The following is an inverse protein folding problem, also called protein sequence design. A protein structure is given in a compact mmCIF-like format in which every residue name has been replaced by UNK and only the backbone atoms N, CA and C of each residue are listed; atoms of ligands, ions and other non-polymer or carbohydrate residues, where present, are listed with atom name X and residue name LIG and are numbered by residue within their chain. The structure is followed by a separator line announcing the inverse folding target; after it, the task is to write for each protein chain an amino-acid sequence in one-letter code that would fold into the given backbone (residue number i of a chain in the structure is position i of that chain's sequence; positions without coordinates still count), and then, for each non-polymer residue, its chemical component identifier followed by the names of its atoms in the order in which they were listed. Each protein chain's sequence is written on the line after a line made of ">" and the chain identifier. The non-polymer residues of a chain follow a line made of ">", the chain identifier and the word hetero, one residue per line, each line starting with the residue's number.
data_IF_859237238672
#
_entry.id   IF_859237238672
#
_cell.length_a   1.000
_cell.length_b   1.000
_cell.length_c   1.000
_cell.angle_alpha   90.00
_cell.angle_beta   90.00
_cell.angle_gamma   90.00
#
_symmetry.space_group_name_H-M   'P 1'
#
loop_
_entity.id
_entity.type
_entity.pdbx_description
1 polymer ?
#
# COMPACT_ATOMS: atom_id res chain seq x y z
N UNK A 1 4.16 -10.55 -19.95
CA UNK A 1 3.90 -8.94 -19.09
C UNK A 1 4.37 -9.36 -17.40
N UNK A 2 5.64 -8.66 -17.34
CA UNK A 2 6.13 -9.25 -16.25
C UNK A 2 5.57 -8.29 -15.08
N UNK A 3 5.35 -8.86 -13.79
CA UNK A 3 4.12 -8.20 -12.59
C UNK A 3 5.30 -7.51 -12.38
N UNK A 4 4.72 -6.02 -12.23
CA UNK A 4 6.05 -5.36 -11.13
C UNK A 4 6.33 -5.94 -9.44
N UNK A 5 7.39 -6.08 -9.20
CA UNK A 5 7.53 -5.95 -7.71
C UNK A 5 7.96 -4.88 -6.78
N UNK A 6 7.92 -4.83 -5.43
CA UNK A 6 8.07 -3.63 -4.87
C UNK A 6 9.55 -2.94 -4.93
N UNK A 7 10.34 -4.02 -5.76
CA UNK A 7 11.53 -3.09 -5.76
C UNK A 7 12.05 -2.06 -6.79
N UNK A 8 10.52 -2.67 -8.26
CA UNK A 8 10.72 -2.47 -9.61
C UNK A 8 9.68 -0.81 -9.35
N UNK A 9 9.20 -0.32 -8.15
CA UNK A 9 8.37 0.95 -8.24
C UNK A 9 8.79 1.64 -8.26
N UNK A 10 8.44 2.94 -8.75
CA UNK A 10 8.87 4.51 -9.09
C UNK A 10 7.54 5.48 -8.68
N UNK A 11 8.27 6.70 -8.43
CA UNK A 11 7.34 7.46 -7.98
C UNK A 11 6.65 8.29 -9.39
N UNK A 12 5.42 8.54 -8.91
CA UNK A 12 4.15 9.19 -10.31
C UNK A 12 3.91 8.34 -11.32
N UNK A 13 4.23 6.74 -10.77
CA UNK A 13 3.62 5.63 -11.52
C UNK A 13 2.30 5.36 -11.30
N UNK A 14 1.52 4.55 -12.08
CA UNK A 14 0.60 4.10 -11.86
C UNK A 14 0.32 2.69 -12.01
N UNK A 15 0.18 1.82 -11.04
CA UNK A 15 0.42 0.31 -11.24
C UNK A 15 -0.90 0.03 -10.73
N UNK A 16 -1.23 -1.45 -11.30
CA UNK A 16 -2.16 -2.45 -11.09
C UNK A 16 -1.32 -4.19 -11.02
N UNK A 17 -1.08 -4.29 -9.67
CA UNK A 17 -0.30 -5.76 -9.56
C UNK A 17 -1.03 -6.26 -8.18
N UNK A 18 -0.65 -7.43 -7.35
CA UNK A 18 -0.89 -8.10 -6.06
C UNK A 18 0.81 -8.03 -5.29
N UNK A 19 0.31 -7.43 -4.24
CA UNK A 19 1.47 -7.68 -2.78
C UNK A 19 0.55 -8.68 -2.10
N UNK A 20 1.31 -9.48 -0.89
CA UNK A 20 0.98 -9.40 0.27
C UNK A 20 0.85 -8.75 1.24
N UNK A 21 -0.27 -8.68 2.10
CA UNK A 21 -0.54 -7.65 3.34
C UNK A 21 0.13 -8.37 4.50
N UNK A 22 1.09 -7.31 4.50
CA UNK A 22 1.62 -7.55 5.51
C UNK A 22 1.82 -7.25 7.01
N UNK A 23 0.88 -6.24 7.35
CA UNK A 23 0.25 -5.12 8.24
C UNK A 23 -0.79 -4.78 7.75
N UNK A 24 -1.85 -4.46 8.29
CA UNK A 24 -3.17 -3.74 8.50
C UNK A 24 -3.87 -3.45 9.41
N UNK A 25 -3.98 -1.76 9.58
CA UNK A 25 -3.95 -1.11 10.38
C UNK A 25 -4.99 0.35 10.14
N UNK A 26 -6.55 0.46 11.31
CA UNK A 26 -6.98 1.51 10.73
C UNK A 26 -6.23 2.96 11.52
N UNK A 27 -5.85 4.10 11.30
CA UNK A 27 -5.11 5.21 11.98
C UNK A 27 -5.91 6.15 11.60
N UNK A 28 -5.69 7.50 12.16
CA UNK A 28 -6.81 8.79 12.62
C UNK A 28 -5.66 9.85 11.34
N UNK A 29 -5.87 10.47 10.97
CA UNK A 29 -5.21 11.62 10.06
C UNK A 29 -5.24 12.57 11.31
N UNK A 30 -4.06 13.62 11.00
CA UNK A 30 -4.33 14.88 11.95
C UNK A 30 -5.53 15.62 12.62
N UNK A 31 -6.93 15.55 11.30
CA UNK A 31 -7.91 16.04 11.56
C UNK A 31 -8.97 14.71 12.22
N UNK A 32 -8.30 13.41 12.56
CA UNK A 32 -9.07 12.62 13.09
C UNK A 32 -10.03 11.64 11.95
N UNK A 33 -9.85 11.94 10.51
CA UNK A 33 -10.54 11.44 9.92
C UNK A 33 -9.55 9.36 9.57
N UNK A 34 -10.83 8.61 9.92
CA UNK A 34 -9.90 7.43 9.92
C UNK A 34 -9.29 7.09 8.36
N UNK A 35 -8.83 6.34 8.19
CA UNK A 35 -7.51 5.45 6.98
C UNK A 35 -7.12 4.19 6.94
N UNK A 36 -7.25 3.39 6.25
CA UNK A 36 -6.45 2.00 6.03
C UNK A 36 -4.48 2.31 5.94
N UNK A 37 -4.19 1.90 6.85
CA UNK A 37 -2.62 2.01 6.26
C UNK A 37 -2.46 0.41 6.56
N UNK A 38 -1.42 0.25 5.72
CA UNK A 38 -0.92 -2.02 4.96
C UNK A 38 0.03 -1.18 4.63
N UNK A 39 1.10 -2.50 5.17
CA UNK A 39 2.33 -2.43 4.81
C UNK A 39 2.40 -4.14 4.30
N UNK A 40 2.38 -3.59 2.60
CA UNK A 40 2.54 -4.56 1.40
C UNK A 40 3.72 -5.03 0.84
N UNK A 41 3.80 -6.75 0.80
CA UNK A 41 5.08 -7.24 0.67
C UNK A 41 5.52 -8.20 -0.27
N UNK A 42 6.72 -8.15 -0.90
CA UNK A 42 7.07 -9.47 -1.42
C UNK A 42 8.53 -10.22 -1.68
N UNK A 43 9.16 -10.86 -2.17
CA UNK A 43 10.59 -11.32 -1.79
C UNK A 43 11.28 -10.43 -2.40
N UNK A 44 10.79 -9.15 -2.62
CA UNK A 44 12.27 -7.89 -2.90
C UNK A 44 12.12 -6.67 -2.35
N UNK A 45 10.78 -6.82 -1.17
CA UNK A 45 10.55 -5.91 -0.15
C UNK A 45 9.12 -5.36 0.63
N UNK A 46 9.54 -4.60 1.14
CA UNK A 46 8.21 -3.51 1.45
C UNK A 46 7.47 -2.89 1.09
N UNK A 47 6.66 -2.06 1.35
CA UNK A 47 6.04 -0.96 0.74
C UNK A 47 4.74 -0.73 1.71
N UNK A 48 4.52 0.64 2.08
CA UNK A 48 3.97 1.22 2.84
C UNK A 48 2.75 2.18 1.95
N UNK A 49 1.49 1.53 1.88
CA UNK A 49 0.06 1.85 0.75
C UNK A 49 -0.71 2.63 1.82
N UNK A 50 -1.28 3.38 1.73
CA UNK A 50 -2.76 4.12 2.80
C UNK A 50 -3.77 3.66 1.37
N UNK A 51 -5.04 3.77 2.11
CA UNK A 51 -6.43 4.26 1.21
C UNK A 51 -6.62 5.27 2.85
N UNK A 52 -6.87 6.62 1.74
CA UNK A 52 -7.47 7.63 2.84
C UNK A 52 -8.68 7.48 2.62
N UNK A 53 -10.27 6.57 1.85
CA UNK A 53 -11.21 6.65 1.99
C UNK A 53 -11.78 5.41 1.53
N UNK A 54 -13.04 4.73 1.29
CA UNK A 54 -13.47 3.48 0.82
C UNK A 54 -12.93 2.85 0.98
N UNK A 55 -12.69 2.25 2.61
CA UNK A 55 -12.31 0.59 3.06
C UNK A 55 -12.78 0.09 4.00
N UNK A 56 -14.11 0.50 4.39
CA UNK A 56 -14.83 0.03 4.99
C UNK A 56 -15.02 -1.22 4.51
#
# INVERSE_FOLDING_TARGET
>A
MKTPLVSDLNTEQNITTFFLVCEKEIRNTREGKPYLRLELGDRSGTIEARMWDQFE
#
